data_IF_548637045441
#
_entry.id   IF_548637045441
#
_cell.length_a   1.000
_cell.length_b   1.000
_cell.length_c   1.000
_cell.angle_alpha   90.00
_cell.angle_beta   90.00
_cell.angle_gamma   90.00
#
_symmetry.space_group_name_H-M   'P 1'
#
loop_
_entity.id
_entity.type
_entity.pdbx_description
1 polymer ?
#
# COMPACT_ATOMS: atom_id res chain seq x y z
N UNK A 1 -43.61 27.64 27.06
CA UNK A 1 -42.31 28.07 26.35
C UNK A 1 -41.58 26.76 26.42
N UNK A 2 -40.80 26.18 24.54
CA UNK A 2 -40.54 24.95 24.66
C UNK A 2 -39.23 24.88 24.72
N UNK A 3 -38.35 24.56 25.74
CA UNK A 3 -37.19 24.25 26.16
C UNK A 3 -36.59 22.89 25.46
N UNK A 4 -36.08 23.25 24.13
CA UNK A 4 -35.33 22.98 23.01
C UNK A 4 -34.51 21.78 23.76
N UNK A 5 -34.08 20.61 24.07
CA UNK A 5 -32.90 19.67 24.40
C UNK A 5 -31.44 19.52 23.12
N UNK A 6 -30.88 20.62 24.13
CA UNK A 6 -29.66 20.01 23.15
C UNK A 6 -28.74 18.79 23.40
N UNK A 7 -29.01 18.01 22.21
CA UNK A 7 -28.31 16.50 22.07
C UNK A 7 -27.11 16.76 22.81
N UNK A 8 -26.39 16.87 23.85
CA UNK A 8 -25.41 16.26 23.74
C UNK A 8 -24.25 15.09 23.24
N UNK A 9 -24.24 16.03 21.90
CA UNK A 9 -23.27 14.90 21.05
C UNK A 9 -21.76 14.40 21.93
N UNK A 10 -21.86 13.64 22.70
CA UNK A 10 -20.86 13.00 22.92
C UNK A 10 -19.53 12.95 22.10
N UNK A 11 -18.40 13.88 22.49
CA UNK A 11 -17.35 14.03 21.26
C UNK A 11 -16.35 12.31 21.51
N UNK A 12 -17.04 11.70 20.80
CA UNK A 12 -16.23 10.25 21.10
C UNK A 12 -14.57 10.38 20.80
N UNK A 13 -13.54 9.82 21.92
CA UNK A 13 -12.58 10.38 21.66
C UNK A 13 -11.45 9.24 20.72
N UNK A 14 -10.79 9.93 19.93
CA UNK A 14 -10.68 9.42 19.16
C UNK A 14 -9.18 8.42 19.17
N UNK A 15 -8.84 8.40 20.49
CA UNK A 15 -7.76 7.61 21.05
C UNK A 15 -8.61 6.46 21.27
N UNK A 16 -9.46 5.71 21.44
CA UNK A 16 -9.92 4.91 22.16
C UNK A 16 -10.30 3.83 21.23
N UNK A 17 -10.47 4.22 19.91
CA UNK A 17 -10.70 3.46 19.08
C UNK A 17 -9.81 3.08 18.26
N UNK A 18 -8.72 4.19 18.27
CA UNK A 18 -7.61 3.81 17.45
C UNK A 18 -7.00 1.92 17.70
N UNK A 19 -6.66 1.56 19.08
CA UNK A 19 -6.35 0.17 18.76
C UNK A 19 -7.53 -0.99 18.46
N UNK A 20 -8.62 -0.52 18.76
CA UNK A 20 -9.55 -1.43 17.59
C UNK A 20 -9.66 -1.76 16.52
N UNK A 21 -9.73 0.15 15.61
CA UNK A 21 -9.62 0.16 14.39
C UNK A 21 -8.02 -1.12 13.83
N UNK A 22 -7.37 -0.59 14.80
CA UNK A 22 -5.87 -1.49 13.82
C UNK A 22 -6.20 -2.67 14.12
N UNK A 23 -6.33 -3.04 15.50
CA UNK A 23 -7.09 -5.08 15.35
C UNK A 23 -7.79 -5.45 14.63
N UNK A 24 -8.82 -4.44 14.47
CA UNK A 24 -10.10 -5.02 13.48
C UNK A 24 -9.46 -5.26 11.97
N UNK A 25 -8.85 -3.83 11.62
CA UNK A 25 -8.19 -3.64 10.24
C UNK A 25 -6.67 -4.85 9.70
N UNK A 26 -6.12 -5.29 11.36
CA UNK A 26 -4.96 -6.09 10.83
C UNK A 26 -6.03 -8.15 10.89
N UNK A 27 -7.02 -8.03 11.64
CA UNK A 27 -7.66 -9.00 11.66
C UNK A 27 -7.93 -9.31 10.14
N UNK A 28 -8.96 -8.33 9.73
CA UNK A 28 -9.29 -8.18 8.24
C UNK A 28 -8.24 -8.55 7.29
N UNK A 29 -7.09 -8.09 7.33
CA UNK A 29 -5.99 -8.14 6.17
C UNK A 29 -5.39 -9.82 6.56
N UNK A 30 -5.37 -10.31 7.95
CA UNK A 30 -4.99 -11.18 7.59
C UNK A 30 -5.96 -12.48 7.09
N UNK A 31 -7.50 -12.50 7.63
CA UNK A 31 -8.23 -13.13 7.10
C UNK A 31 -8.38 -13.20 5.35
N UNK A 32 -8.28 -11.92 5.16
CA UNK A 32 -8.23 -11.94 3.57
C UNK A 32 -7.02 -12.64 2.96
N UNK A 33 -5.97 -12.21 3.36
CA UNK A 33 -4.68 -13.22 2.89
C UNK A 33 -4.89 -14.73 3.41
N UNK A 34 -4.93 -15.60 4.28
CA UNK A 34 -5.26 -16.70 4.46
C UNK A 34 -6.52 -17.49 3.67
N UNK A 35 -7.61 -16.65 3.00
CA UNK A 35 -8.76 -16.77 2.34
C UNK A 35 -8.19 -17.28 0.48
N UNK A 36 -6.64 -17.00 0.29
CA UNK A 36 -6.12 -17.45 -0.53
C UNK A 36 -6.37 -16.36 -1.74
N UNK A 37 -6.75 -15.21 -1.67
CA UNK A 37 -6.78 -14.70 -2.99
C UNK A 37 -5.58 -13.31 -2.52
N UNK A 38 -5.08 -13.18 -2.04
CA UNK A 38 -4.61 -11.62 -1.22
C UNK A 38 -3.07 -12.25 -1.13
N UNK A 39 -1.67 -11.70 -1.48
CA UNK A 39 -0.66 -11.45 -0.98
C UNK A 39 0.17 -10.59 -0.38
N UNK A 40 1.04 -9.99 0.46
CA UNK A 40 1.87 -9.54 0.40
C UNK A 40 3.50 -9.63 0.43
N UNK A 41 4.57 -9.82 0.01
CA UNK A 41 5.53 -9.98 -0.36
C UNK A 41 6.52 -8.83 -0.40
N UNK A 42 7.84 -9.28 0.59
CA UNK A 42 9.00 -8.75 0.82
C UNK A 42 9.92 -9.42 -0.29
N UNK A 43 10.61 -8.96 -1.01
CA UNK A 43 10.98 -10.28 -2.48
C UNK A 43 12.70 -8.96 -2.84
N UNK A 44 13.68 -9.77 -2.91
CA UNK A 44 15.12 -9.18 -3.23
C UNK A 44 15.23 -9.43 -4.27
N UNK A 45 15.23 -8.98 -5.03
CA UNK A 45 15.85 -8.85 -6.53
C UNK A 45 16.96 -9.37 -6.75
N UNK A 46 17.55 -10.20 -7.77
CA UNK A 46 18.82 -10.73 -8.60
C UNK A 46 19.78 -9.45 -8.69
N UNK A 47 19.34 -8.21 -9.33
CA UNK A 47 20.33 -7.69 -9.47
C UNK A 47 20.49 -6.47 -8.68
N UNK A 48 20.49 -6.66 -7.02
CA UNK A 48 20.28 -6.09 -5.90
C UNK A 48 18.96 -4.95 -5.91
N UNK A 49 19.00 -5.04 -4.61
CA UNK A 49 17.92 -4.16 -4.34
C UNK A 49 16.83 -4.93 -3.81
N UNK A 50 15.44 -4.33 -3.27
CA UNK A 50 14.15 -5.11 -3.14
C UNK A 50 12.85 -4.68 -3.05
N UNK A 51 11.83 -5.17 -2.80
CA UNK A 51 10.33 -4.46 -3.04
C UNK A 51 9.51 -5.13 -2.36
N UNK A 52 8.34 -4.22 -1.89
CA UNK A 52 7.31 -4.41 -1.18
C UNK A 52 6.17 -4.83 -2.00
N UNK A 53 5.23 -5.66 -2.12
CA UNK A 53 4.63 -6.10 -3.25
C UNK A 53 3.26 -6.97 -2.73
N UNK A 54 2.34 -6.44 -3.76
CA UNK A 54 0.84 -6.60 -3.32
C UNK A 54 0.21 -7.28 -4.28
N UNK A 55 -0.41 -8.20 -4.36
CA UNK A 55 -1.05 -9.69 -5.17
C UNK A 55 -2.61 -9.91 -4.85
N UNK A 56 -3.29 -10.39 -6.05
CA UNK A 56 -4.18 -10.77 -5.96
C UNK A 56 -3.65 -12.41 -7.10
N UNK A 57 -3.99 -13.31 -6.23
CA UNK A 57 -3.16 -14.72 -6.85
C UNK A 57 -1.70 -14.62 -7.56
N UNK A 58 -1.28 -14.44 -8.57
CA UNK A 58 -0.47 -14.52 -9.15
C UNK A 58 -0.02 -13.14 -9.54
N UNK A 59 -1.11 -12.15 -9.62
CA UNK A 59 -1.15 -10.97 -10.36
C UNK A 59 -1.11 -9.92 -9.41
N UNK A 60 0.15 -8.89 -9.81
CA UNK A 60 1.15 -8.19 -8.88
C UNK A 60 -0.14 -6.64 -9.07
N UNK A 61 -0.65 -6.25 -7.88
CA UNK A 61 -1.37 -5.37 -7.50
C UNK A 61 -0.68 -3.67 -7.45
N UNK A 62 0.04 -3.59 -6.73
CA UNK A 62 1.04 -2.69 -6.49
C UNK A 62 2.32 -3.28 -5.85
N UNK A 63 3.16 -2.42 -5.76
CA UNK A 63 3.89 -2.69 -5.11
C UNK A 63 5.02 -1.30 -4.96
N UNK A 64 6.26 -1.28 -3.88
CA UNK A 64 7.47 -0.29 -3.43
C UNK A 64 8.71 -1.09 -3.64
N UNK A 65 9.08 -0.64 -4.55
CA UNK A 65 10.58 -1.17 -5.12
C UNK A 65 11.88 -0.21 -5.03
N UNK A 66 12.56 -1.10 -4.44
CA UNK A 66 14.24 0.16 -4.47
C UNK A 66 14.94 -1.10 -5.10
N UNK A 67 15.38 -0.90 -6.70
CA UNK A 67 16.37 -1.28 -7.51
C UNK A 67 17.04 -0.56 -8.74
N UNK A 68 17.75 -1.65 -9.71
CA UNK A 68 18.09 -1.19 -10.75
C UNK A 68 17.37 -1.56 -11.56
N UNK A 69 17.11 -0.03 -12.17
CA UNK A 69 16.11 0.22 -13.76
C UNK A 69 16.54 0.62 -14.47
N UNK A 70 16.43 0.56 -15.73
CA UNK A 70 16.80 1.10 -16.99
C UNK A 70 15.70 2.84 -17.13
N UNK A 71 15.78 4.06 -16.96
CA UNK A 71 15.63 5.23 -17.47
C UNK A 71 15.67 5.76 -18.40
N UNK A 72 14.13 5.55 -18.89
CA UNK A 72 14.22 6.52 -20.50
C UNK A 72 14.67 7.36 -20.61
N UNK A 73 14.66 8.15 -19.90
CA UNK A 73 14.75 9.44 -19.78
C UNK A 73 16.37 9.95 -19.47
N UNK A 74 16.82 9.60 -18.49
CA UNK A 74 18.53 9.86 -18.56
C UNK A 74 19.06 8.90 -19.68
N UNK A 75 18.62 7.60 -20.08
CA UNK A 75 19.27 6.70 -20.83
C UNK A 75 20.77 6.03 -20.34
N UNK A 76 19.85 5.90 -19.30
CA UNK A 76 20.92 5.48 -17.85
C UNK A 76 20.59 4.18 -17.15
N UNK A 77 21.08 3.49 -16.24
CA UNK A 77 20.70 2.28 -15.20
C UNK A 77 20.59 2.94 -13.94
N UNK A 78 19.79 2.97 -13.61
CA UNK A 78 19.71 3.92 -11.64
C UNK A 78 18.93 2.92 -11.08
N UNK A 79 19.58 3.49 -9.83
CA UNK A 79 18.46 2.40 -8.55
C UNK A 79 18.39 3.40 -7.77
N UNK A 80 16.83 3.41 -7.67
CA UNK A 80 15.79 4.48 -7.33
C UNK A 80 14.51 3.76 -6.88
N UNK A 81 13.96 4.26 -5.59
CA UNK A 81 12.79 3.64 -4.82
C UNK A 81 11.61 4.39 -6.08
N UNK A 82 10.68 3.45 -6.22
CA UNK A 82 10.05 3.64 -7.09
C UNK A 82 8.50 2.91 -7.06
N UNK A 83 7.88 3.17 -7.32
CA UNK A 83 6.34 2.49 -7.13
C UNK A 83 5.68 1.53 -8.76
N UNK A 84 5.05 0.61 -8.38
CA UNK A 84 3.98 0.30 -9.39
C UNK A 84 3.09 -0.16 -8.98
N UNK A 85 1.87 0.34 -9.85
CA UNK A 85 0.20 0.25 -9.56
C UNK A 85 -0.21 0.47 -11.25
N UNK A 86 -1.52 -0.29 -11.02
CA UNK A 86 -2.63 -0.31 -12.14
C UNK A 86 -2.62 -1.54 -12.75
N UNK A 87 -2.85 -2.19 -14.02
CA UNK A 87 -3.32 -3.16 -14.76
C UNK A 87 -2.29 -3.36 -15.78
N UNK A 88 -2.43 -4.43 -16.47
CA UNK A 88 -1.24 -4.64 -17.75
C UNK A 88 0.01 -4.37 -17.74
N UNK A 89 -0.10 -3.53 -18.65
CA UNK A 89 1.38 -2.43 -19.09
C UNK A 89 1.97 -1.35 -17.94
N UNK A 90 0.50 -1.09 -17.18
CA UNK A 90 1.14 -0.13 -15.90
C UNK A 90 1.34 -0.26 -15.15
N UNK A 91 1.43 -1.45 -14.54
CA UNK A 91 2.13 -2.60 -13.52
C UNK A 91 3.35 -2.56 -13.74
N UNK A 92 3.98 -2.36 -15.14
CA UNK A 92 5.60 -2.28 -15.14
C UNK A 92 5.90 -1.16 -15.44
N UNK A 93 5.77 -0.28 -15.24
CA UNK A 93 6.08 1.47 -15.17
C UNK A 93 6.70 1.83 -14.22
N UNK A 94 7.54 1.72 -13.79
CA UNK A 94 8.51 2.46 -12.85
C UNK A 94 8.09 3.93 -12.50
N UNK A 95 7.85 4.00 -12.15
CA UNK A 95 7.29 5.32 -11.61
C UNK A 95 8.03 5.98 -10.10
N UNK A 96 8.68 7.12 -10.47
CA UNK A 96 9.10 7.51 -9.41
C UNK A 96 8.76 8.02 -8.57
N UNK A 97 9.22 7.36 -6.76
CA UNK A 97 8.41 8.67 -5.71
C UNK A 97 8.21 10.08 -5.42
N UNK A 98 9.22 10.68 -6.37
CA UNK A 98 9.63 12.37 -5.85
C UNK A 98 9.03 12.07 -7.60
N UNK A 99 8.10 13.38 -7.76
CA UNK A 99 7.83 14.45 -8.69
C UNK A 99 8.81 15.56 -9.13
N UNK A 100 10.15 15.13 -8.88
CA UNK A 100 10.88 16.59 -8.84
C UNK A 100 11.77 16.31 -10.36
#
# INVERSE_FOLDING_TARGET
MQDKQEEKIDSFSPVVYAPAAFLTLSLALYSSMRKGNYRVALEFYKRGGGGFNFYQGKKRLAGVDYHPFWDKKSGELVTRLHYHRGEGEEIKKHRPYDGW
#
